data_IF_673078503085
#
_entry.id   IF_673078503085
#
_cell.length_a   1.000
_cell.length_b   1.000
_cell.length_c   1.000
_cell.angle_alpha   90.00
_cell.angle_beta   90.00
_cell.angle_gamma   90.00
#
_symmetry.space_group_name_H-M   'P 1'
#
loop_
_entity.id
_entity.type
_entity.pdbx_description
1 polymer ?
#
# COMPACT_ATOMS: atom_id res chain seq x y z
N UNK A 1 -18.42 7.30 19.65
CA UNK A 1 -18.10 8.91 19.89
C UNK A 1 -19.57 9.50 19.68
N UNK A 2 -19.75 10.24 20.93
CA UNK A 2 -20.98 10.51 21.54
C UNK A 2 -20.87 11.75 21.48
N UNK A 3 -19.78 12.80 20.92
CA UNK A 3 -19.79 14.32 21.62
C UNK A 3 -20.85 15.02 20.84
N UNK A 4 -21.09 15.46 18.99
CA UNK A 4 -21.38 15.77 18.63
C UNK A 4 -21.62 15.69 16.91
N UNK A 5 -23.07 15.97 16.33
CA UNK A 5 -22.90 15.20 15.03
C UNK A 5 -21.70 16.19 13.99
N UNK A 6 -20.64 17.25 14.63
CA UNK A 6 -20.54 17.90 13.69
C UNK A 6 -18.64 17.39 14.12
N UNK A 7 -18.41 16.80 15.53
CA UNK A 7 -17.11 17.23 15.67
C UNK A 7 -16.93 15.12 16.59
N UNK A 8 -16.12 15.02 15.68
CA UNK A 8 -15.58 13.63 15.96
C UNK A 8 -14.12 13.19 16.92
N UNK A 9 -13.73 12.60 17.85
CA UNK A 9 -12.50 12.64 18.48
C UNK A 9 -12.53 11.21 18.20
N UNK A 10 -10.91 10.82 17.63
CA UNK A 10 -11.08 8.88 17.98
C UNK A 10 -9.10 8.72 18.37
N UNK A 11 -9.20 7.56 19.08
CA UNK A 11 -7.92 7.69 19.43
C UNK A 11 -7.86 6.21 19.90
N UNK A 12 -6.48 5.89 19.55
CA UNK A 12 -6.25 3.81 19.48
C UNK A 12 -4.92 4.19 20.48
N UNK A 13 -4.89 2.76 21.05
CA UNK A 13 -3.80 1.91 21.96
C UNK A 13 -3.50 0.89 21.24
N UNK A 14 -2.25 0.48 20.64
CA UNK A 14 -1.90 -0.91 20.30
C UNK A 14 -0.21 -0.93 20.60
N UNK A 15 -0.19 -2.16 21.31
CA UNK A 15 0.96 -2.95 21.78
C UNK A 15 1.52 -4.01 20.92
N UNK A 16 2.56 -4.11 20.38
CA UNK A 16 3.28 -5.18 19.46
C UNK A 16 4.09 -5.91 20.23
N UNK A 17 3.80 -7.40 20.31
CA UNK A 17 4.65 -8.21 20.83
C UNK A 17 6.06 -8.65 19.95
N UNK A 18 5.98 -8.30 18.75
CA UNK A 18 6.90 -8.79 18.14
C UNK A 18 8.21 -7.75 18.24
N UNK A 19 7.61 -6.34 18.28
CA UNK A 19 8.81 -5.16 18.04
C UNK A 19 8.60 -4.72 19.29
N UNK A 20 7.96 -5.03 20.64
CA UNK A 20 8.03 -4.55 21.52
C UNK A 20 7.72 -2.92 21.87
N UNK A 21 6.50 -2.37 21.23
CA UNK A 21 6.96 -1.46 20.66
C UNK A 21 5.14 -0.82 20.97
N UNK A 22 5.39 0.25 22.21
CA UNK A 22 3.84 0.92 21.78
C UNK A 22 3.48 2.10 20.89
N UNK A 23 2.31 1.73 20.36
CA UNK A 23 1.92 2.54 19.02
C UNK A 23 0.16 3.42 19.44
N UNK A 24 0.23 4.48 19.74
CA UNK A 24 -0.29 5.48 19.77
C UNK A 24 -0.88 6.35 19.30
N UNK A 25 -2.25 6.98 19.51
CA UNK A 25 -2.61 8.22 18.77
C UNK A 25 -3.14 8.70 18.82
N UNK A 26 -4.46 9.98 18.58
CA UNK A 26 -5.13 10.63 18.61
C UNK A 26 -6.04 11.24 17.10
N UNK A 27 -6.88 11.06 16.87
CA UNK A 27 -7.09 12.11 15.32
C UNK A 27 -8.53 12.90 16.19
N UNK A 28 -8.63 14.39 15.26
CA UNK A 28 -9.92 14.98 15.89
C UNK A 28 -10.76 14.93 14.09
N UNK A 29 -11.87 14.97 13.81
CA UNK A 29 -12.21 15.69 12.81
C UNK A 29 -13.78 16.53 12.98
N UNK A 30 -13.49 17.60 12.67
CA UNK A 30 -14.66 18.47 12.40
C UNK A 30 -15.10 18.94 11.36
N UNK A 31 -16.77 18.80 11.34
CA UNK A 31 -17.45 18.90 9.72
C UNK A 31 -18.20 20.21 9.86
N UNK A 32 -17.44 20.60 8.60
CA UNK A 32 -18.01 22.29 8.34
C UNK A 32 -19.32 22.14 7.33
N UNK A 33 -18.95 21.50 6.45
CA UNK A 33 -20.41 21.02 5.79
C UNK A 33 -20.36 19.90 4.92
N UNK A 34 -21.48 19.09 5.57
CA UNK A 34 -21.51 17.32 5.32
C UNK A 34 -21.81 17.46 3.86
N UNK A 35 -22.46 18.14 3.08
CA UNK A 35 -22.80 18.03 1.81
C UNK A 35 -21.36 18.15 0.92
N UNK A 36 -20.69 18.92 0.67
CA UNK A 36 -19.00 18.71 0.19
C UNK A 36 -18.37 18.35 1.07
N UNK A 37 -18.46 17.30 2.04
CA UNK A 37 -17.60 16.84 2.68
C UNK A 37 -16.23 17.54 3.43
N UNK A 38 -16.83 19.00 3.40
CA UNK A 38 -15.54 19.98 4.13
C UNK A 38 -15.25 19.43 5.62
N UNK A 39 -14.24 19.28 6.10
CA UNK A 39 -14.18 18.82 7.54
C UNK A 39 -12.69 19.57 7.51
N UNK A 40 -12.10 19.73 8.74
CA UNK A 40 -10.88 20.05 9.26
C UNK A 40 -10.54 18.87 10.33
N UNK A 41 -9.18 18.10 9.61
CA UNK A 41 -8.94 17.19 10.30
C UNK A 41 -7.57 17.48 11.05
N UNK A 42 -7.41 17.10 12.44
CA UNK A 42 -5.79 16.97 12.78
C UNK A 42 -5.64 15.92 13.92
N UNK A 43 -4.38 16.08 14.43
CA UNK A 43 -4.17 14.39 15.37
C UNK A 43 -2.56 14.68 15.72
N UNK A 44 -2.67 13.39 16.59
CA UNK A 44 -0.93 12.90 16.45
C UNK A 44 -0.73 11.57 16.67
N UNK A 45 0.05 10.83 15.75
CA UNK A 45 0.28 9.48 16.01
C UNK A 45 1.90 9.26 16.14
N UNK A 46 1.96 7.77 16.75
CA UNK A 46 3.33 7.29 16.96
C UNK A 46 2.31 5.74 16.45
N UNK A 47 3.26 5.80 15.49
CA UNK A 47 3.41 4.46 15.32
C UNK A 47 4.09 3.44 13.88
N UNK A 48 4.38 2.66 13.56
CA UNK A 48 5.00 2.29 12.89
C UNK A 48 4.86 1.82 11.39
N UNK A 49 5.56 2.44 10.28
CA UNK A 49 5.49 2.17 8.75
C UNK A 49 6.43 1.25 8.05
N UNK A 50 5.83 0.30 6.89
CA UNK A 50 6.72 0.06 6.27
C UNK A 50 7.37 1.16 5.39
N UNK A 51 9.18 0.64 5.41
CA UNK A 51 10.28 2.01 5.00
C UNK A 51 9.72 1.70 3.97
N UNK A 52 9.66 2.76 2.79
CA UNK A 52 9.67 3.24 1.66
C UNK A 52 8.30 2.80 1.05
N UNK A 53 7.34 2.20 1.59
CA UNK A 53 5.66 1.46 1.64
C UNK A 53 5.10 2.98 1.46
N UNK A 54 4.30 2.67 -0.10
CA UNK A 54 3.66 3.16 -0.89
C UNK A 54 1.93 3.37 0.01
N UNK A 55 1.52 4.50 0.41
CA UNK A 55 -0.04 4.72 1.04
C UNK A 55 -0.35 5.75 0.34
N UNK A 56 -1.30 5.51 -0.12
CA UNK A 56 -2.42 6.53 -0.33
C UNK A 56 -3.44 7.24 0.38
N UNK A 57 -3.47 8.66 0.92
CA UNK A 57 -4.69 9.05 2.41
C UNK A 57 -5.99 9.04 1.71
N UNK A 58 -6.19 8.81 0.56
CA UNK A 58 -7.83 8.90 0.42
C UNK A 58 -8.56 7.17 0.36
N UNK A 59 -7.20 6.19 -0.08
CA UNK A 59 -7.63 4.38 -0.18
C UNK A 59 -7.81 4.24 0.94
N UNK A 60 -8.92 4.09 1.04
CA UNK A 60 -9.52 2.99 2.59
C UNK A 60 -8.34 1.96 3.24
N UNK A 61 -7.40 1.92 4.14
CA UNK A 61 -7.13 1.40 4.76
C UNK A 61 -7.82 -0.43 5.16
N UNK A 62 -7.53 -0.97 4.09
CA UNK A 62 -7.67 -2.51 4.07
C UNK A 62 -7.00 -3.44 4.96
N UNK A 63 -7.88 -3.91 5.87
CA UNK A 63 -7.52 -4.95 7.01
C UNK A 63 -6.85 -6.21 6.16
N UNK A 64 -6.86 -7.40 7.40
CA UNK A 64 -5.85 -8.37 6.90
C UNK A 64 -7.26 -9.05 6.73
N UNK A 65 -8.30 -8.85 6.38
CA UNK A 65 -9.74 -9.65 6.28
C UNK A 65 -10.16 -9.04 4.50
N UNK A 66 -9.28 -8.26 3.98
CA UNK A 66 -9.44 -7.68 2.51
C UNK A 66 -8.24 -8.66 1.79
N UNK A 67 -7.63 -9.41 2.03
CA UNK A 67 -6.45 -9.95 1.41
C UNK A 67 -5.29 -9.34 1.44
N UNK A 68 -4.73 -8.25 2.17
CA UNK A 68 -3.81 -7.77 2.63
C UNK A 68 -2.88 -8.56 3.32
N UNK A 69 -2.14 -9.85 3.40
CA UNK A 69 -1.88 -10.65 4.44
C UNK A 69 -0.25 -10.41 4.56
N UNK A 70 0.28 -9.62 3.50
CA UNK A 70 1.99 -9.31 3.50
C UNK A 70 2.31 -8.14 4.88
N UNK A 71 1.62 -7.36 5.54
CA UNK A 71 1.36 -6.79 6.86
C UNK A 71 2.25 -7.49 7.81
N UNK A 72 1.53 -9.18 7.85
CA UNK A 72 2.53 -9.92 8.93
C UNK A 72 3.53 -9.76 8.87
N UNK A 73 4.01 -9.62 7.55
CA UNK A 73 5.58 -10.41 6.56
C UNK A 73 6.96 -9.62 7.15
N UNK A 74 6.49 -8.12 6.99
CA UNK A 74 7.39 -7.05 6.98
C UNK A 74 8.07 -7.29 7.64
N UNK A 75 9.23 -7.34 7.00
CA UNK A 75 10.47 -7.21 8.25
C UNK A 75 11.36 -6.07 8.43
N UNK A 76 10.93 -4.92 7.29
CA UNK A 76 11.81 -3.59 7.41
C UNK A 76 10.89 -2.47 8.20
N UNK A 77 11.12 -1.37 9.26
CA UNK A 77 9.80 -0.49 9.85
C UNK A 77 10.36 1.01 9.73
N UNK A 78 9.79 1.28 9.97
CA UNK A 78 10.50 2.98 10.47
C UNK A 78 9.60 3.14 11.48
N UNK A 79 9.67 3.70 12.68
CA UNK A 79 9.21 4.49 13.72
C UNK A 79 8.95 5.86 13.16
N UNK A 80 8.03 6.25 13.84
CA UNK A 80 7.24 7.60 12.98
C UNK A 80 6.67 8.35 13.94
N UNK A 81 6.45 9.52 14.14
CA UNK A 81 6.11 10.16 15.29
C UNK A 81 5.77 11.60 14.36
N UNK A 82 4.14 11.41 14.02
CA UNK A 82 3.63 12.28 13.18
C UNK A 82 2.55 13.59 13.79
N UNK A 83 2.72 14.85 13.50
CA UNK A 83 1.42 15.99 13.83
C UNK A 83 0.87 16.04 12.47
N UNK A 84 -0.16 16.20 12.43
CA UNK A 84 -1.00 16.29 11.49
C UNK A 84 -2.04 17.54 11.35
N UNK A 85 -2.46 18.39 10.28
CA UNK A 85 -3.64 19.18 10.62
C UNK A 85 -4.04 18.92 8.62
N UNK A 86 -5.49 19.39 8.39
CA UNK A 86 -5.72 18.93 7.22
C UNK A 86 -7.61 19.50 6.77
N UNK A 87 -7.56 19.03 5.79
CA UNK A 87 -9.39 19.28 5.41
C UNK A 87 -9.44 18.03 4.19
N UNK A 88 -10.78 18.24 4.36
CA UNK A 88 -11.39 17.38 3.35
C UNK A 88 -12.11 18.30 2.53
N UNK A 89 -12.16 17.91 1.42
CA UNK A 89 -13.16 18.63 0.30
C UNK A 89 -13.93 18.34 -0.73
N UNK A 90 -15.39 17.53 -0.91
CA UNK A 90 -15.34 17.05 -2.10
C UNK A 90 -15.76 18.33 -2.94
N UNK A 91 -15.27 18.36 -3.96
CA UNK A 91 -15.15 19.66 -5.21
C UNK A 91 -16.45 19.03 -6.12
N UNK A 92 -16.56 17.78 -6.51
CA UNK A 92 -17.45 17.12 -7.21
C UNK A 92 -18.12 15.91 -6.42
N UNK A 93 -19.53 15.65 -6.97
CA UNK A 93 -20.32 14.57 -6.32
C UNK A 93 -19.05 13.07 -6.11
N UNK A 94 -18.15 12.77 -7.05
CA UNK A 94 -17.51 11.79 -7.52
C UNK A 94 -16.21 12.35 -6.99
N UNK A 95 -15.45 13.46 -6.71
CA UNK A 95 -13.96 13.65 -6.76
C UNK A 95 -13.98 14.01 -5.17
N UNK A 96 -12.56 13.40 -4.53
CA UNK A 96 -13.00 13.26 -2.76
C UNK A 96 -11.10 13.74 -3.37
N UNK A 97 -11.06 15.33 -2.15
CA UNK A 97 -9.69 15.44 -2.00
C UNK A 97 -9.51 15.63 -0.45
N UNK A 98 -8.37 15.79 -0.56
CA UNK A 98 -7.90 15.50 0.92
C UNK A 98 -6.70 16.50 1.02
N UNK A 99 -6.37 17.85 1.84
CA UNK A 99 -4.94 18.32 1.84
C UNK A 99 -4.78 18.56 3.14
N UNK A 100 -3.33 18.11 3.49
CA UNK A 100 -2.82 17.61 4.85
C UNK A 100 -1.55 18.17 4.74
N UNK A 101 -1.40 19.40 5.95
CA UNK A 101 0.27 19.63 6.53
C UNK A 101 0.45 18.27 7.54
N UNK A 102 1.93 17.89 7.32
CA UNK A 102 1.99 17.12 8.51
C UNK A 102 3.54 17.19 8.59
N UNK A 103 4.03 17.65 10.57
CA UNK A 103 5.53 17.18 10.75
C UNK A 103 5.72 15.68 11.13
N UNK A 104 6.62 15.22 10.65
CA UNK A 104 7.02 13.98 10.89
C UNK A 104 8.34 13.54 11.25
N UNK A 105 8.68 12.89 12.14
CA UNK A 105 10.05 12.57 12.49
C UNK A 105 10.07 11.11 12.22
N UNK A 106 11.46 10.74 11.71
CA UNK A 106 11.28 9.22 11.13
C UNK A 106 12.32 8.76 11.22
N UNK A 107 12.42 7.29 11.92
CA UNK A 107 13.98 6.68 12.10
C UNK A 107 13.27 5.23 11.54
N UNK A 108 14.45 4.93 10.95
CA UNK A 108 14.28 3.68 10.34
C UNK A 108 15.06 2.62 11.15
N UNK A 109 14.41 1.79 11.27
CA UNK A 109 15.15 0.39 12.10
C UNK A 109 15.84 -0.24 11.82
N UNK A 110 16.85 -0.70 12.21
CA UNK A 110 18.27 -1.45 11.70
C UNK A 110 19.26 -0.45 11.58
N UNK A 111 19.99 -0.93 10.59
CA UNK A 111 21.70 -0.24 10.39
C UNK A 111 21.73 0.54 9.38
N UNK A 112 20.16 1.59 8.78
CA UNK A 112 20.12 1.50 7.34
C UNK A 112 21.18 3.62 7.96
N UNK A 113 21.06 3.95 7.10
CA UNK A 113 22.35 4.81 6.75
C UNK A 113 22.26 5.98 5.82
N UNK A 114 21.40 7.26 5.82
CA UNK A 114 21.92 8.23 4.62
C UNK A 114 22.60 8.94 4.16
N UNK A 115 23.82 9.83 3.27
CA UNK A 115 24.62 10.69 3.24
C UNK A 115 23.41 11.69 3.02
N UNK A 116 23.77 12.92 3.70
CA UNK A 116 23.05 13.87 3.59
C UNK A 116 23.92 14.79 2.87
N UNK A 117 24.09 15.43 1.78
CA UNK A 117 24.68 15.96 1.44
C UNK A 117 25.22 17.66 1.27
N UNK A 118 23.67 18.19 2.13
CA UNK A 118 23.52 19.40 2.56
C UNK A 118 24.03 19.93 3.41
N UNK A 119 25.29 19.46 3.74
CA UNK A 119 26.33 20.51 4.83
C UNK A 119 27.81 20.53 4.48
N UNK A 120 28.29 20.92 5.15
CA UNK A 120 30.10 21.39 4.35
C UNK A 120 30.53 19.98 4.57
N UNK A 121 30.34 18.73 4.99
CA UNK A 121 30.70 17.56 5.42
C UNK A 121 29.81 16.66 5.30
N UNK A 122 29.74 15.57 4.70
CA UNK A 122 28.88 14.40 4.19
C UNK A 122 29.04 13.49 5.60
N UNK A 123 27.84 13.79 6.31
CA UNK A 123 27.32 12.41 7.34
C UNK A 123 26.75 11.30 7.13
N UNK A 124 27.22 10.46 7.54
CA UNK A 124 26.45 9.53 7.51
C UNK A 124 25.13 9.19 8.38
N UNK A 125 24.02 9.56 8.57
CA UNK A 125 22.63 9.73 9.21
C UNK A 125 21.28 8.68 9.90
N UNK A 126 20.99 8.35 10.65
CA UNK A 126 19.74 7.67 10.66
C UNK A 126 18.47 8.96 11.46
N UNK A 127 17.48 8.60 10.98
CA UNK A 127 16.75 9.47 12.21
C UNK A 127 16.36 10.72 11.07
N UNK A 128 14.66 11.55 10.39
CA UNK A 128 14.87 12.53 9.94
C UNK A 128 13.59 13.06 9.80
N UNK A 129 13.52 14.63 10.18
CA UNK A 129 12.81 15.17 10.38
C UNK A 129 11.78 15.43 9.06
N UNK A 130 10.53 15.61 8.55
CA UNK A 130 9.82 16.22 7.59
C UNK A 130 8.68 16.95 7.54
N UNK A 131 8.95 18.23 7.05
CA UNK A 131 7.34 18.75 6.94
C UNK A 131 6.91 18.92 5.56
N UNK A 132 5.17 18.19 5.57
CA UNK A 132 4.99 18.14 4.21
C UNK A 132 3.87 18.73 3.81
N UNK A 133 3.41 19.27 2.87
CA UNK A 133 2.16 19.01 2.68
C UNK A 133 1.59 18.20 1.55
N UNK A 134 1.13 17.32 1.78
CA UNK A 134 -0.09 16.40 0.65
C UNK A 134 -1.15 16.85 0.79
N UNK A 135 -1.08 16.44 -0.61
CA UNK A 135 -2.59 16.83 -1.93
C UNK A 135 -3.16 15.37 -2.05
N UNK A 136 -4.11 14.44 -2.21
CA UNK A 136 -4.83 13.54 -2.09
C UNK A 136 -6.15 13.78 -2.69
N UNK A 137 -5.79 13.08 -3.96
CA UNK A 137 -7.50 13.01 -4.87
C UNK A 137 -8.06 11.31 -4.96
N UNK A 138 -9.12 11.00 -4.59
CA UNK A 138 -10.11 9.98 -5.69
C UNK A 138 -11.07 10.37 -5.91
N UNK A 139 -10.88 9.89 -7.61
CA UNK A 139 -12.09 9.62 -8.27
C UNK A 139 -13.12 9.10 -8.53
N UNK A 140 -13.96 8.48 -8.79
CA UNK A 140 -14.55 6.98 -8.64
C UNK A 140 -15.73 7.30 -9.28
N UNK A 141 -16.38 7.24 -10.89
CA UNK A 141 -17.25 7.68 -11.24
C UNK A 141 -18.60 6.80 -11.16
N UNK A 142 -18.56 5.79 -10.69
CA UNK A 142 -19.67 4.29 -10.80
C UNK A 142 -19.61 4.83 -9.34
N UNK A 143 -18.98 5.60 -8.20
CA UNK A 143 -19.28 5.48 -6.56
C UNK A 143 -20.99 5.65 -6.50
N UNK A 144 -21.39 4.67 -5.65
CA UNK A 144 -22.76 5.19 -4.89
C UNK A 144 -23.04 5.68 -3.52
N UNK A 145 -23.56 7.16 -3.43
CA UNK A 145 -23.67 7.28 -2.08
C UNK A 145 -25.36 8.19 -1.74
N UNK A 146 -25.48 7.83 -0.78
CA UNK A 146 -26.69 8.00 0.05
C UNK A 146 -26.36 10.05 0.44
N UNK A 147 -27.35 11.24 0.24
CA UNK A 147 -27.23 11.92 0.79
C UNK A 147 -28.95 12.43 1.18
N UNK A 148 -28.95 12.97 2.85
CA UNK A 148 -29.89 13.27 3.55
C UNK A 148 -29.28 14.28 4.87
N UNK A 149 -30.67 15.02 5.32
CA UNK A 149 -30.34 15.72 6.05
C UNK A 149 -29.93 15.27 7.38
N UNK A 150 -28.92 15.95 8.03
CA UNK A 150 -28.18 15.44 9.29
C UNK A 150 -26.98 14.37 9.04
N UNK A 151 -27.04 13.27 7.99
CA UNK A 151 -25.37 12.77 7.54
C UNK A 151 -24.61 13.39 6.74
N UNK A 152 -25.33 14.02 5.85
CA UNK A 152 -24.71 14.48 4.44
C UNK A 152 -24.37 13.29 3.73
N UNK A 153 -23.54 13.68 3.03
CA UNK A 153 -22.98 12.52 2.18
C UNK A 153 -22.29 11.19 2.77
N UNK A 154 -22.91 10.28 2.70
CA UNK A 154 -22.44 9.01 3.05
C UNK A 154 -22.54 7.93 1.24
N UNK A 155 -20.74 7.23 1.36
CA UNK A 155 -20.45 6.88 0.23
C UNK A 155 -20.72 5.38 0.54
N UNK A 156 -21.71 4.28 0.51
CA UNK A 156 -21.57 3.06 0.73
C UNK A 156 -21.30 2.15 -0.43
N UNK A 157 -20.95 2.27 -1.84
CA UNK A 157 -20.85 1.32 -2.63
C UNK A 157 -19.50 2.37 -3.85
N UNK A 158 -18.16 2.07 -3.50
CA UNK A 158 -16.77 2.06 -4.64
C UNK A 158 -16.47 1.42 -5.21
N UNK A 159 -16.81 2.31 -6.64
CA UNK A 159 -16.76 1.38 -7.53
C UNK A 159 -15.93 1.36 -8.97
N UNK A 160 -15.37 0.68 -9.56
CA UNK A 160 -14.18 1.09 -10.92
C UNK A 160 -15.37 1.61 -11.75
N UNK A 161 -13.96 2.58 -12.82
CA UNK A 161 -12.70 2.73 -12.17
C UNK A 161 -12.63 3.23 -10.62
N UNK A 162 -11.13 3.14 -10.41
CA UNK A 162 -10.85 3.83 -9.28
C UNK A 162 -9.98 4.85 -9.56
N UNK A 163 -9.61 6.13 -9.94
CA UNK A 163 -8.25 6.58 -9.83
C UNK A 163 -7.98 7.35 -8.34
N UNK A 164 -6.42 7.17 -8.12
CA UNK A 164 -5.79 7.81 -6.90
C UNK A 164 -4.68 8.59 -7.47
N UNK A 165 -4.69 9.97 -6.73
CA UNK A 165 -3.52 10.72 -7.42
C UNK A 165 -3.09 11.23 -5.53
N UNK A 166 -1.64 11.59 -5.57
CA UNK A 166 -1.17 11.88 -4.47
C UNK A 166 0.33 12.96 -4.60
N UNK A 167 0.10 14.01 -4.33
CA UNK A 167 0.88 15.16 -4.58
C UNK A 167 1.52 15.33 -3.21
N UNK A 168 2.91 15.21 -2.77
CA UNK A 168 3.52 15.68 -1.48
C UNK A 168 4.88 16.35 -1.81
N UNK A 169 4.53 17.67 -1.32
CA UNK A 169 5.93 18.56 -1.03
C UNK A 169 6.41 18.67 0.27
N UNK A 170 7.72 18.42 0.08
CA UNK A 170 8.85 18.71 1.53
C UNK A 170 8.81 19.99 1.87
N UNK A 171 9.14 20.50 2.79
CA UNK A 171 9.72 21.73 2.80
C UNK A 171 10.93 21.98 3.87
N UNK A 172 11.78 21.93 2.64
CA UNK A 172 13.04 21.82 3.87
C UNK A 172 13.22 23.47 5.22
N UNK A 173 13.77 23.23 6.01
CA UNK A 173 14.32 24.22 7.14
C UNK A 173 12.68 24.69 7.59
N UNK A 174 11.56 24.07 7.58
CA UNK A 174 10.27 24.65 8.11
C UNK A 174 10.13 23.31 8.79
N UNK A 175 10.01 23.97 10.09
CA UNK A 175 9.93 23.11 11.90
C UNK A 175 10.76 22.00 11.77
N UNK A 176 12.19 22.34 11.74
CA UNK A 176 13.12 21.39 11.41
C UNK A 176 12.99 20.32 10.48
N UNK A 177 12.57 20.52 9.59
CA UNK A 177 12.54 19.80 8.47
C UNK A 177 14.01 19.70 7.65
N UNK A 178 14.55 17.67 7.49
CA UNK A 178 15.71 17.93 6.91
C UNK A 178 15.69 18.07 5.22
N UNK A 179 14.62 18.41 4.34
CA UNK A 179 14.47 17.82 2.89
C UNK A 179 13.00 18.89 2.23
N UNK A 180 13.95 19.11 1.06
CA UNK A 180 12.82 20.00 0.27
C UNK A 180 12.70 18.87 -0.86
N UNK A 181 11.51 18.11 -1.21
CA UNK A 181 11.51 17.12 -2.38
C UNK A 181 9.96 17.11 -2.55
N UNK A 182 9.69 16.87 -3.86
CA UNK A 182 8.47 16.60 -4.82
C UNK A 182 8.22 15.35 -5.14
N UNK A 183 7.02 14.89 -4.70
CA UNK A 183 6.83 13.16 -4.57
C UNK A 183 5.34 13.13 -5.27
N UNK A 184 5.11 12.37 -6.50
CA UNK A 184 3.95 12.16 -7.38
C UNK A 184 3.82 10.69 -7.10
N UNK A 185 2.41 10.48 -6.93
CA UNK A 185 2.30 8.72 -6.54
C UNK A 185 0.44 8.51 -7.38
N UNK A 186 0.73 7.69 -7.86
CA UNK A 186 -0.31 7.73 -9.04
C UNK A 186 -1.25 5.90 -8.74
N UNK A 187 -2.26 5.75 -8.41
CA UNK A 187 -3.23 4.55 -8.89
C UNK A 187 -4.31 4.32 -9.53
N UNK A 188 -4.25 3.61 -10.76
CA UNK A 188 -5.95 3.28 -11.09
C UNK A 188 -6.10 1.97 -10.72
N UNK A 189 -7.21 1.27 -10.57
CA UNK A 189 -8.06 0.26 -10.20
C UNK A 189 -9.32 -0.07 -11.08
N UNK A 190 -8.66 -0.90 -11.79
CA UNK A 190 -10.07 -1.24 -12.67
C UNK A 190 -10.88 -2.60 -12.64
N UNK A 191 -11.62 -3.38 -12.84
CA UNK A 191 -12.62 -4.37 -12.63
C UNK A 191 -13.84 -4.11 -13.86
N UNK A 192 -14.01 -5.72 -14.53
CA UNK A 192 -14.99 -6.11 -15.46
C UNK A 192 -15.30 -7.32 -15.26
N UNK A 193 -16.61 -7.33 -14.90
CA UNK A 193 -17.44 -8.64 -14.58
C UNK A 193 -18.17 -8.67 -15.73
N UNK A 194 -18.06 -10.19 -16.66
CA UNK A 194 -18.54 -10.74 -17.58
C UNK A 194 -19.08 -12.01 -16.93
N UNK A 195 -20.38 -12.41 -17.58
CA UNK A 195 -20.85 -13.84 -17.35
C UNK A 195 -20.45 -15.09 -17.65
N UNK A 196 -19.54 -14.47 -18.69
CA UNK A 196 -19.33 -15.59 -19.44
C UNK A 196 -17.92 -16.25 -19.63
N UNK A 197 -17.10 -14.92 -18.89
CA UNK A 197 -15.97 -15.38 -18.89
C UNK A 197 -15.06 -15.06 -17.02
N UNK A 198 -15.88 -14.33 -16.53
CA UNK A 198 -15.38 -14.55 -15.40
C UNK A 198 -15.05 -12.82 -14.80
N UNK A 199 -14.23 -12.78 -13.75
CA UNK A 199 -14.16 -11.02 -13.15
C UNK A 199 -12.59 -11.39 -13.94
N UNK A 200 -12.39 -9.74 -14.71
CA UNK A 200 -11.13 -8.98 -14.88
C UNK A 200 -10.82 -8.17 -13.71
N UNK A 201 -9.47 -7.84 -13.22
CA UNK A 201 -9.34 -7.01 -12.64
C UNK A 201 -7.55 -6.67 -13.26
N UNK A 202 -7.77 -5.28 -13.20
CA UNK A 202 -6.84 -4.48 -13.27
C UNK A 202 -5.93 -3.58 -12.10
N UNK A 203 -4.52 -3.25 -11.99
CA UNK A 203 -4.52 -2.37 -11.05
C UNK A 203 -2.98 -1.65 -11.41
N UNK A 204 -2.82 -0.19 -11.66
CA UNK A 204 -1.76 0.55 -12.31
C UNK A 204 -1.57 1.05 -11.18
N UNK A 205 -0.41 0.71 -10.48
CA UNK A 205 0.66 2.03 -10.21
C UNK A 205 1.88 2.60 -10.36
N UNK A 206 2.12 3.85 -9.80
CA UNK A 206 3.00 4.20 -9.74
C UNK A 206 3.40 5.28 -9.28
N UNK A 207 5.18 5.88 -8.82
CA UNK A 207 5.22 7.25 -8.38
C UNK A 207 6.50 7.36 -8.85
N UNK A 208 7.13 8.87 -8.25
CA UNK A 208 8.40 9.21 -8.67
C UNK A 208 8.47 10.44 -7.77
N UNK A 209 9.87 10.50 -6.73
CA UNK A 209 9.99 11.60 -6.25
C UNK A 209 11.41 12.18 -6.90
N UNK A 210 11.36 13.12 -7.14
CA UNK A 210 12.68 14.43 -8.06
C UNK A 210 13.74 15.07 -7.22
N UNK A 211 14.28 13.70 -6.23
CA UNK A 211 14.87 14.80 -5.00
C UNK A 211 15.70 13.52 -4.37
N UNK A 212 16.79 13.41 -3.97
CA UNK A 212 17.85 12.33 -3.08
C UNK A 212 17.41 12.68 -1.56
N UNK A 213 16.28 11.72 -1.36
CA UNK A 213 16.31 11.64 -0.01
C UNK A 213 16.27 10.00 0.54
N UNK A 214 16.19 10.03 2.05
CA UNK A 214 15.76 8.86 2.46
C UNK A 214 15.41 7.30 1.89
N UNK A 215 16.00 6.47 2.15
CA UNK A 215 14.92 5.30 1.89
C UNK A 215 13.63 4.93 2.28
N UNK A 216 13.56 5.37 3.48
CA UNK A 216 12.40 5.29 4.29
C UNK A 216 10.69 6.36 3.42
N UNK A 217 11.29 7.56 2.46
CA UNK A 217 10.71 7.68 1.92
C UNK A 217 10.87 7.58 0.15
N UNK A 218 11.47 6.82 -0.19
CA UNK A 218 11.55 6.33 -1.81
C UNK A 218 10.76 5.43 -1.75
N UNK A 219 10.75 4.62 -2.36
CA UNK A 219 10.01 3.06 -3.18
C UNK A 219 10.46 1.75 -3.11
N UNK A 220 9.68 0.81 -2.30
CA UNK A 220 9.75 -0.19 -2.08
C UNK A 220 8.88 -1.74 -2.97
N UNK A 221 9.42 -2.26 -3.95
CA UNK A 221 8.35 -3.20 -4.84
C UNK A 221 7.07 -3.92 -3.17
N UNK A 222 5.94 -3.59 -3.76
CA UNK A 222 5.13 -4.89 -3.48
C UNK A 222 5.33 -5.78 -2.81
N UNK A 223 6.26 -6.49 -2.32
CA UNK A 223 6.86 -7.78 -1.97
C UNK A 223 5.79 -8.27 -1.09
N UNK A 224 5.65 -10.23 -1.30
CA UNK A 224 4.92 -10.90 -0.40
C UNK A 224 5.45 -11.82 0.31
N UNK A 225 7.00 -11.90 -0.10
CA UNK A 225 7.70 -13.58 0.44
C UNK A 225 8.78 -12.86 1.19
N UNK A 226 8.87 -13.72 2.55
CA UNK A 226 9.50 -13.47 3.32
C UNK A 226 11.08 -13.97 3.21
N UNK A 227 11.88 -13.33 3.38
CA UNK A 227 13.47 -13.85 4.10
C UNK A 227 14.01 -15.05 4.40
N UNK A 228 12.62 -15.47 5.03
CA UNK A 228 12.46 -16.72 6.51
C UNK A 228 13.27 -18.20 5.78
N UNK A 229 13.81 -18.17 5.29
CA UNK A 229 14.38 -19.93 5.09
C UNK A 229 13.82 -20.58 3.72
N UNK A 230 13.81 -21.48 3.80
CA UNK A 230 13.35 -22.43 2.65
C UNK A 230 11.77 -23.11 3.33
N UNK A 231 11.60 -23.62 4.36
CA UNK A 231 10.74 -23.88 5.63
C UNK A 231 9.76 -22.94 5.46
N UNK A 232 9.95 -21.58 5.53
CA UNK A 232 8.86 -20.10 5.38
C UNK A 232 8.21 -19.93 4.24
N UNK A 233 8.78 -20.41 3.03
CA UNK A 233 8.14 -20.42 1.88
C UNK A 233 7.24 -21.24 1.37
N UNK A 234 6.81 -21.94 1.70
CA UNK A 234 5.50 -23.13 1.41
C UNK A 234 4.69 -22.54 3.04
N UNK A 235 3.72 -22.08 2.43
CA UNK A 235 2.10 -21.37 3.59
C UNK A 235 1.86 -20.46 3.19
N UNK A 236 2.92 -19.25 3.04
CA UNK A 236 2.52 -17.53 3.51
C UNK A 236 0.80 -17.89 2.92
N UNK A 237 0.17 -16.75 3.23
CA UNK A 237 -1.25 -16.16 2.79
C UNK A 237 -1.04 -15.57 1.58
N UNK A 238 -1.51 -15.67 0.74
CA UNK A 238 -1.50 -15.00 -1.25
C UNK A 238 -1.95 -13.32 -0.66
N UNK A 239 -1.48 -12.33 -1.22
CA UNK A 239 -1.85 -11.13 -1.38
C UNK A 239 -2.39 -10.57 -2.63
N UNK A 240 -3.84 -10.15 -2.65
CA UNK A 240 -4.12 -9.73 -4.31
C UNK A 240 -3.33 -8.75 -4.69
N UNK A 241 -2.73 -7.72 -4.28
CA UNK A 241 -1.72 -6.79 -4.99
C UNK A 241 -0.68 -6.93 -4.61
N UNK A 242 0.39 -7.87 -4.48
CA UNK A 242 1.52 -7.52 -3.79
C UNK A 242 2.12 -8.68 -4.90
N UNK A 243 3.69 -8.95 -5.12
CA UNK A 243 4.07 -9.86 -5.94
C UNK A 243 4.77 -11.13 -4.75
N UNK A 244 4.25 -12.55 -5.14
CA UNK A 244 4.54 -13.30 -4.46
C UNK A 244 5.88 -13.97 -4.41
N UNK A 245 6.48 -14.00 -5.35
CA UNK A 245 7.98 -14.44 -5.46
C UNK A 245 9.03 -13.33 -5.46
N UNK A 246 8.47 -12.07 -5.33
CA UNK A 246 9.30 -10.73 -4.79
C UNK A 246 9.74 -10.93 -3.11
N UNK A 247 11.00 -10.69 -2.68
CA UNK A 247 11.43 -10.75 -1.19
C UNK A 247 10.86 -9.41 -1.16
N UNK A 248 10.60 -9.40 0.70
CA UNK A 248 10.79 -7.68 0.89
C UNK A 248 12.25 -7.15 0.88
N UNK A 249 11.91 -5.91 0.33
CA UNK A 249 12.86 -4.90 0.25
C UNK A 249 14.04 -5.58 -0.64
N UNK A 250 13.78 -6.67 -1.60
CA UNK A 250 14.64 -6.78 -2.72
C UNK A 250 14.98 -5.78 -3.39
N UNK A 251 14.14 -4.74 -3.44
CA UNK A 251 14.08 -3.66 -4.59
C UNK A 251 13.50 -2.13 -4.43
N UNK A 252 14.64 -1.18 -4.49
CA UNK A 252 14.19 0.10 -4.28
C UNK A 252 14.70 0.96 -5.16
N UNK A 253 13.69 1.80 -5.18
CA UNK A 253 13.62 2.37 -6.23
C UNK A 253 12.92 4.44 -5.88
N UNK A 254 13.33 5.19 -6.82
CA UNK A 254 13.25 6.49 -6.56
C UNK A 254 11.54 6.85 -7.52
N UNK A 255 11.95 6.15 -8.24
CA UNK A 255 10.45 6.05 -9.76
C UNK A 255 10.41 4.57 -9.88
N UNK A 256 9.13 4.19 -10.40
CA UNK A 256 8.87 3.11 -10.55
C UNK A 256 7.28 2.99 -11.40
N UNK A 257 7.07 2.17 -11.73
CA UNK A 257 5.27 1.66 -12.26
C UNK A 257 5.38 -0.05 -12.02
N UNK A 258 4.64 -0.23 -11.37
CA UNK A 258 3.78 -1.37 -11.69
C UNK A 258 2.44 -1.64 -11.99
N UNK A 259 1.97 -2.96 -12.32
CA UNK A 259 1.32 -3.42 -12.89
C UNK A 259 0.47 -5.29 -12.39
N UNK A 260 -0.70 -4.64 -12.14
CA UNK A 260 -1.09 -6.13 -11.55
C UNK A 260 -2.21 -6.35 -12.19
N UNK A 261 -2.29 -7.57 -13.13
CA UNK A 261 -3.91 -8.18 -13.67
C UNK A 261 -3.95 -9.63 -13.61
N UNK A 262 -5.30 -9.92 -12.95
CA UNK A 262 -5.86 -10.59 -12.36
C UNK A 262 -7.35 -11.03 -13.79
N UNK A 263 -7.28 -12.41 -13.95
CA UNK A 263 -8.49 -13.11 -14.68
C UNK A 263 -9.20 -14.13 -13.45
N UNK A 264 -10.17 -13.93 -12.85
CA UNK A 264 -10.98 -15.04 -12.19
C UNK A 264 -11.87 -15.64 -12.88
N UNK A 265 -11.87 -16.66 -13.25
CA UNK A 265 -12.84 -17.40 -14.41
C UNK A 265 -13.95 -17.82 -13.41
N UNK A 266 -14.00 -17.70 -12.19
CA UNK A 266 -14.98 -18.19 -11.17
C UNK A 266 -15.34 -19.85 -11.36
N UNK A 267 -15.90 -20.26 -11.16
CA UNK A 267 -16.27 -21.89 -11.14
C UNK A 267 -16.81 -22.13 -12.92
N UNK A 268 -16.45 -21.44 -13.89
CA UNK A 268 -16.78 -21.38 -15.02
C UNK A 268 -16.25 -22.63 -16.01
N UNK A 269 -14.60 -22.77 -15.34
CA UNK A 269 -13.91 -23.69 -15.90
C UNK A 269 -14.08 -25.48 -15.65
N UNK A 270 -14.39 -25.24 -14.40
CA UNK A 270 -14.86 -26.66 -14.06
C UNK A 270 -16.00 -26.39 -12.92
N UNK A 271 -17.18 -27.55 -12.58
CA UNK A 271 -18.02 -27.36 -12.04
C UNK A 271 -18.44 -28.94 -12.06
N UNK A 272 -18.48 -29.79 -10.57
CA UNK A 272 -19.03 -30.46 -10.06
C UNK A 272 -19.77 -30.46 -8.82
N UNK A 273 -21.06 -31.14 -8.10
CA UNK A 273 -22.02 -31.42 -7.60
C UNK A 273 -21.44 -30.48 -6.61
N UNK A 274 -20.60 -30.85 -5.24
CA UNK A 274 -19.68 -30.78 -4.49
C UNK A 274 -18.35 -30.12 -4.44
N UNK A 275 -18.12 -29.55 -5.70
CA UNK A 275 -16.36 -29.13 -6.36
C UNK A 275 -16.21 -28.39 -7.72
N UNK A 276 -16.59 -26.65 -6.97
CA UNK A 276 -16.47 -25.67 -8.15
C UNK A 276 -15.08 -24.88 -7.95
N UNK A 277 -14.35 -25.21 -8.09
CA UNK A 277 -13.07 -24.29 -7.66
C UNK A 277 -13.35 -23.27 -8.72
N UNK A 278 -12.70 -22.06 -8.28
CA UNK A 278 -12.53 -20.71 -8.99
C UNK A 278 -10.98 -20.19 -9.04
N UNK A 279 -10.78 -20.76 -10.91
CA UNK A 279 -9.38 -20.68 -11.16
C UNK A 279 -9.31 -19.24 -11.50
N UNK A 280 -7.76 -18.96 -11.43
CA UNK A 280 -7.42 -17.28 -11.58
C UNK A 280 -6.14 -17.75 -12.16
N UNK A 281 -5.80 -16.51 -12.89
CA UNK A 281 -4.72 -16.13 -13.45
C UNK A 281 -4.06 -15.14 -13.43
N UNK A 282 -3.02 -15.05 -12.65
CA UNK A 282 -2.74 -13.61 -12.36
C UNK A 282 -1.18 -13.23 -13.59
N UNK A 283 -0.93 -12.18 -13.49
CA UNK A 283 0.49 -11.55 -14.36
C UNK A 283 0.43 -10.27 -13.93
N UNK A 284 1.69 -10.27 -12.97
CA UNK A 284 2.20 -8.75 -12.53
C UNK A 284 4.13 -8.36 -12.78
N UNK A 285 3.78 -7.24 -13.71
CA UNK A 285 4.77 -7.14 -13.73
C UNK A 285 5.16 -5.57 -12.90
N UNK A 286 6.62 -4.89 -12.97
CA UNK A 286 7.19 -3.80 -11.92
C UNK A 286 8.51 -3.07 -13.09
N UNK A 287 8.47 -2.01 -12.82
CA UNK A 287 9.72 -1.40 -13.59
C UNK A 287 10.30 0.01 -12.73
N UNK A 288 11.87 -0.05 -12.53
CA UNK A 288 11.57 1.20 -11.72
C UNK A 288 13.09 1.56 -12.31
N UNK A 289 14.24 2.52 -11.47
CA UNK A 289 15.24 3.16 -11.24
C UNK A 289 14.80 4.31 -9.85
N UNK A 290 16.67 3.89 -9.70
CA UNK A 290 17.33 4.74 -8.58
C UNK A 290 18.36 5.35 -8.71
N UNK A 291 18.23 6.56 -8.93
CA UNK A 291 19.50 7.60 -9.60
C UNK A 291 20.73 7.63 -8.76
N UNK A 292 20.57 7.99 -7.25
CA UNK A 292 22.05 8.04 -6.35
C UNK A 292 21.85 6.47 -5.23
N UNK A 293 21.94 5.23 -5.90
CA UNK A 293 21.97 3.77 -4.95
C UNK A 293 23.12 4.44 -3.69
N UNK A 294 24.36 5.05 -3.74
CA UNK A 294 25.21 5.26 -3.35
C UNK A 294 25.12 5.99 -2.47
N UNK A 295 24.09 6.78 -1.98
CA UNK A 295 24.03 7.65 -0.54
C UNK A 295 22.84 6.65 0.19
N UNK A 296 22.60 5.61 0.01
CA UNK A 296 22.24 4.14 0.73
C UNK A 296 23.26 3.58 1.20
N UNK A 297 23.22 3.36 2.63
CA UNK A 297 24.34 2.31 3.31
C UNK A 297 23.61 1.60 4.49
N UNK A 298 23.86 0.34 4.75
CA UNK A 298 22.92 -0.84 5.55
C UNK A 298 22.16 -2.00 5.62
N UNK A 299 21.37 -1.51 4.27
CA UNK A 299 20.30 -2.54 3.81
C UNK A 299 20.61 -2.99 2.32
N UNK A 300 20.76 -3.89 2.05
CA UNK A 300 20.95 -4.63 0.18
C UNK A 300 19.83 -4.65 0.24
N UNK A 301 19.81 -4.20 -1.26
CA UNK A 301 18.59 -3.44 -2.32
C UNK A 301 19.38 -4.30 -3.52
N UNK A 302 18.47 -4.10 -4.73
CA UNK A 302 18.91 -4.05 -6.10
C UNK A 302 17.74 -2.99 -6.81
N UNK A 303 18.63 -1.96 -7.66
CA UNK A 303 17.12 -1.35 -8.58
C UNK A 303 16.10 -2.31 -9.40
N UNK A 304 15.35 -1.67 -9.89
CA UNK A 304 13.66 -2.35 -11.53
C UNK A 304 14.04 -2.15 -12.77
N UNK A 305 15.58 -1.77 -13.03
CA UNK A 305 16.14 -0.89 -14.22
C UNK A 305 15.81 -2.34 -15.32
N UNK A 306 15.45 -3.16 -14.63
CA UNK A 306 15.47 -4.20 -15.92
C UNK A 306 14.22 -4.65 -16.50
N UNK A 307 12.76 -4.75 -15.36
CA UNK A 307 11.69 -4.86 -15.10
C UNK A 307 11.54 -6.07 -14.40
N UNK A 308 10.55 -6.75 -13.45
CA UNK A 308 10.70 -7.55 -12.79
C UNK A 308 9.32 -8.50 -13.34
N UNK A 309 9.33 -9.64 -13.39
CA UNK A 309 7.56 -10.44 -13.94
C UNK A 309 7.83 -11.53 -12.97
N UNK A 310 6.33 -11.70 -12.89
CA UNK A 310 5.68 -12.78 -12.12
C UNK A 310 4.35 -13.28 -12.51
N UNK A 311 3.95 -14.05 -12.90
CA UNK A 311 2.92 -14.86 -13.55
C UNK A 311 2.66 -15.80 -12.35
N UNK A 312 1.27 -16.23 -12.40
CA UNK A 312 0.97 -17.34 -11.18
C UNK A 312 -0.55 -18.05 -11.87
N UNK A 313 -1.44 -19.12 -10.91
CA UNK A 313 -2.98 -19.79 -11.16
C UNK A 313 -2.83 -20.23 -9.77
N UNK A 314 -4.36 -19.40 -9.52
CA UNK A 314 -4.68 -20.02 -8.12
C UNK A 314 -6.20 -20.91 -8.34
N UNK A 315 -6.06 -21.67 -7.43
CA UNK A 315 -7.11 -22.51 -7.51
C UNK A 315 -8.13 -21.83 -5.90
N UNK A 316 -8.80 -21.17 -6.06
CA UNK A 316 -9.66 -20.79 -4.76
C UNK A 316 -10.43 -21.92 -4.73
N UNK A 317 -11.35 -21.70 -3.57
CA UNK A 317 -12.21 -23.21 -3.11
C UNK A 317 -11.98 -24.06 -3.19
N UNK A 318 -11.17 -24.57 -2.68
CA UNK A 318 -10.56 -26.48 -2.72
C UNK A 318 -11.09 -26.37 -1.31
N UNK A 319 -11.01 -26.10 -0.21
CA UNK A 319 -11.58 -26.58 1.07
C UNK A 319 -12.68 -25.16 1.20
N UNK A 320 -13.62 -25.51 1.42
CA UNK A 320 -15.31 -24.53 1.89
C UNK A 320 -15.36 -24.62 3.61
N UNK A 321 -14.60 -23.61 4.43
CA UNK A 321 -15.15 -23.75 5.80
C UNK A 321 -16.07 -23.30 6.14
N UNK A 322 -17.17 -22.26 5.72
CA UNK A 322 -17.66 -21.40 5.50
C UNK A 322 -18.64 -21.16 3.93
N UNK A 323 -20.15 -20.73 3.83
CA UNK A 323 -20.54 -20.37 3.04
C UNK A 323 -20.33 -19.08 2.85
N UNK A 324 -19.27 -18.49 3.22
CA UNK A 324 -18.55 -17.16 2.96
C UNK A 324 -17.52 -17.31 2.49
N UNK A 325 -16.26 -18.18 2.86
CA UNK A 325 -15.02 -18.32 3.07
C UNK A 325 -14.53 -19.80 2.32
N UNK A 326 -13.49 -19.64 1.60
CA UNK A 326 -12.89 -20.37 0.53
C UNK A 326 -11.45 -20.78 0.45
N UNK A 327 -10.51 -21.70 1.10
CA UNK A 327 -9.79 -21.76 0.91
C UNK A 327 -8.94 -22.34 -0.40
N UNK A 328 -7.56 -22.14 -1.18
CA UNK A 328 -7.07 -22.95 -1.92
C UNK A 328 -5.34 -22.85 -2.08
N UNK A 329 -5.08 -22.81 -3.25
CA UNK A 329 -3.61 -22.92 -3.29
C UNK A 329 -3.07 -21.89 -4.34
N UNK A 330 -2.45 -21.12 -4.22
CA UNK A 330 -1.68 -20.36 -5.60
C UNK A 330 -0.24 -20.83 -5.85
N UNK A 331 0.15 -21.24 -7.24
CA UNK A 331 1.32 -21.35 -7.14
C UNK A 331 1.82 -19.80 -8.63
N UNK A 332 3.27 -19.37 -8.06
CA UNK A 332 2.91 -18.32 -8.67
C UNK A 332 4.95 -18.58 -9.18
N UNK A 333 5.70 -18.10 -10.26
CA UNK A 333 6.42 -17.71 -11.01
C UNK A 333 6.98 -16.78 -11.16
N UNK A 334 7.93 -15.76 -10.66
CA UNK A 334 9.16 -14.82 -11.00
C UNK A 334 10.46 -15.56 -12.38
N UNK A 335 10.30 -15.05 -13.97
CA UNK A 335 11.00 -14.89 -15.04
C UNK A 335 11.33 -13.40 -15.82
N UNK A 336 12.38 -13.35 -16.54
CA UNK A 336 12.99 -12.80 -16.91
C UNK A 336 14.17 -12.05 -16.34
N UNK A 337 14.56 -10.69 -16.09
CA UNK A 337 16.27 -10.46 -15.92
C UNK A 337 16.19 -10.61 -14.34
N UNK A 338 15.60 -10.86 -13.86
CA UNK A 338 15.59 -11.24 -11.75
C UNK A 338 15.94 -12.45 -11.64
N UNK A 339 15.50 -13.45 -13.06
CA UNK A 339 15.45 -14.78 -12.03
C UNK A 339 16.79 -15.57 -11.60
N UNK A 340 16.08 -16.48 -10.64
CA UNK A 340 17.82 -16.60 -9.63
C UNK A 340 18.17 -18.24 -10.88
N UNK A 341 18.97 -18.71 -10.30
CA UNK A 341 20.09 -20.09 -11.21
C UNK A 341 18.96 -21.21 -10.63
N UNK A 342 18.66 -21.18 -9.18
CA UNK A 342 17.24 -22.42 -8.98
C UNK A 342 15.97 -22.37 -9.31
N UNK A 343 15.22 -23.45 -9.99
CA UNK A 343 14.06 -23.22 -10.04
C UNK A 343 13.23 -22.77 -9.09
N UNK A 344 13.33 -23.27 -7.94
CA UNK A 344 12.48 -23.50 -6.60
C UNK A 344 12.72 -22.64 -5.91
N UNK A 345 13.83 -21.24 -6.65
CA UNK A 345 14.14 -20.12 -5.95
C UNK A 345 13.76 -18.99 -6.59
N UNK A 346 12.52 -19.52 -7.62
CA UNK A 346 11.70 -18.56 -8.39
C UNK A 346 10.07 -18.69 -8.08
N UNK A 347 10.37 -19.75 -7.06
CA UNK A 347 8.61 -20.24 -7.66
C UNK A 347 7.87 -20.15 -6.01
N UNK A 348 6.98 -19.91 -5.93
CA UNK A 348 6.50 -19.32 -4.28
C UNK A 348 4.65 -20.30 -4.85
N UNK A 349 5.01 -21.34 -3.48
CA UNK A 349 3.58 -21.94 -3.28
C UNK A 349 2.65 -21.17 -2.09
N UNK A 350 1.61 -20.57 -1.94
CA UNK A 350 1.10 -19.67 -1.24
C UNK A 350 -0.64 -20.44 -1.20
N UNK A 351 -0.86 -20.40 0.29
CA UNK A 351 -2.37 -20.34 0.76
C UNK A 351 -3.18 -19.17 0.33
N UNK A 352 -4.36 -19.12 -0.43
CA UNK A 352 -5.10 -18.10 -0.81
C UNK A 352 -6.29 -18.12 -0.18
N UNK A 353 -7.31 -17.34 0.50
CA UNK A 353 -8.50 -16.74 1.09
C UNK A 353 -9.62 -16.24 -0.08
N UNK A 354 -10.78 -16.61 -0.29
CA UNK A 354 -11.75 -15.78 -0.71
C UNK A 354 -12.74 -15.74 0.18
N UNK A 355 -13.14 -14.10 0.58
CA UNK A 355 -14.00 -13.77 1.09
C UNK A 355 -15.77 -13.73 0.05
N UNK A 356 -16.47 -14.54 -0.03
CA UNK A 356 -17.71 -14.27 -0.65
C UNK A 356 -18.74 -13.50 0.25
N UNK A 357 -18.69 -12.02 0.15
CA UNK A 357 -19.88 -11.07 0.69
C UNK A 357 -20.93 -11.53 0.33
#
# INVERSE_FOLDING_TARGET
SFISEWFKIGGYFRYGTRDNTLKYGWDTKMSLNKHSNLALKGGYRFDIFESGGIDFMQKPQQGLMADNYRLIYINQFDEVTQYFMGFTYDPLAKLHAEVRFQRENRLTRGDYYFRNESGSEPVWQNGFNYSEIITSFRYSPNEKFIEGPGFGKLTFNIKYPIVYFQYTRGLDNTLGSDFAYDKLDARFEYEHKTVRVGTFSMALQGGMVLSDIPYSKLYVGSANLTNAGKAGRALNLADRNSFETMYFNEFLSDRYVQVFLRQDFKSLLFRRKNFDPHIELVTRAAWGSLEHPELHRGIAFKTLDKGYYESGIEINRLLKMAQFMGFGVGFYYRYGAYTKDKFMDNAAIKLTSKFSL
#
